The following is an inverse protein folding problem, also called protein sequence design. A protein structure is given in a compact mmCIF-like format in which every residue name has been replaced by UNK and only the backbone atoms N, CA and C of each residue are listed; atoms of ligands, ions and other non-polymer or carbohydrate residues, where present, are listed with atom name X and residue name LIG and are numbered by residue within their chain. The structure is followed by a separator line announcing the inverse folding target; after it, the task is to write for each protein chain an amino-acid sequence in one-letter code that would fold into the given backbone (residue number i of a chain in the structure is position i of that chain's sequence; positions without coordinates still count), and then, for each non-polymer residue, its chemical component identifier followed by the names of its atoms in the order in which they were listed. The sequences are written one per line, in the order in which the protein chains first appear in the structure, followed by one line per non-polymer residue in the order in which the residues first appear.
data_IF_735912942599
#
_entry.id   IF_735912942599
#
_cell.length_a   1.000
_cell.length_b   1.000
_cell.length_c   1.000
_cell.angle_alpha   90.00
_cell.angle_beta   90.00
_cell.angle_gamma   90.00
#
_symmetry.space_group_name_H-M   'P 1'
#
loop_
_entity.id
_entity.type
_entity.pdbx_description
1 polymer ?
#
# COMPACT_ATOMS: atom_id res chain seq x y z
N UNK A 1 -10.20 10.00 -0.37
CA UNK A 1 -10.39 10.21 -1.86
C UNK A 1 -10.92 9.02 -3.02
N UNK A 2 -11.85 8.40 -3.15
CA UNK A 2 -11.81 7.42 -4.43
C UNK A 2 -11.24 7.64 -5.85
N UNK A 3 -10.32 6.68 -6.12
CA UNK A 3 -9.83 6.95 -7.56
C UNK A 3 -9.76 5.70 -8.69
N UNK A 4 -9.98 6.14 -9.70
CA UNK A 4 -10.23 4.65 -10.71
C UNK A 4 -9.76 5.09 -11.91
N UNK A 5 -9.75 4.19 -12.70
CA UNK A 5 -9.49 4.85 -14.01
C UNK A 5 -10.06 5.67 -14.92
N UNK A 6 -11.46 6.27 -14.51
CA UNK A 6 -12.16 7.27 -15.21
C UNK A 6 -11.42 8.44 -14.63
N UNK A 7 -10.90 8.74 -13.57
CA UNK A 7 -10.60 9.92 -13.01
C UNK A 7 -9.23 9.86 -12.39
N UNK A 8 -8.50 8.36 -13.02
CA UNK A 8 -7.21 8.70 -12.40
C UNK A 8 -5.98 9.68 -13.02
N UNK A 9 -6.39 10.28 -14.49
CA UNK A 9 -5.55 11.01 -15.20
C UNK A 9 -5.58 12.81 -14.53
N UNK A 10 -6.88 12.99 -14.17
CA UNK A 10 -7.18 13.96 -13.54
C UNK A 10 -7.08 14.51 -12.38
N UNK A 11 -6.79 13.55 -11.75
CA UNK A 11 -5.76 13.60 -10.18
C UNK A 11 -4.64 13.03 -9.71
N UNK A 12 -4.09 12.45 -10.67
CA UNK A 12 -2.62 12.05 -10.74
C UNK A 12 -1.28 13.17 -10.54
N UNK A 13 -1.57 14.96 -11.25
CA UNK A 13 -1.23 15.74 -10.91
C UNK A 13 -1.19 16.01 -9.73
N UNK A 14 -2.51 16.16 -9.12
CA UNK A 14 -2.67 16.74 -7.53
C UNK A 14 -2.11 15.95 -6.65
N UNK A 15 -2.10 14.75 -6.79
CA UNK A 15 -1.31 13.21 -5.82
C UNK A 15 -0.14 13.42 -6.03
N UNK A 16 0.62 13.68 -6.88
CA UNK A 16 1.91 14.01 -7.11
C UNK A 16 2.55 15.15 -6.49
N UNK A 17 1.72 16.85 -6.82
CA UNK A 17 2.15 17.25 -6.15
C UNK A 17 1.79 17.27 -4.71
N UNK A 18 1.00 16.81 -4.02
CA UNK A 18 0.48 16.58 -2.91
C UNK A 18 1.88 16.22 -1.91
N UNK A 19 2.15 14.63 -2.70
CA UNK A 19 3.51 13.77 -2.13
C UNK A 19 4.91 14.53 -2.28
N UNK A 20 4.98 15.94 -3.35
CA UNK A 20 6.26 16.64 -3.32
C UNK A 20 6.01 17.63 -1.87
N UNK A 21 5.54 18.25 -1.71
CA UNK A 21 5.24 18.69 -0.42
C UNK A 21 5.09 18.09 0.84
N UNK A 22 4.89 16.81 1.09
CA UNK A 22 4.65 15.84 2.05
C UNK A 22 5.64 15.53 2.91
N UNK A 23 5.64 15.52 4.24
CA UNK A 23 6.75 14.94 5.53
C UNK A 23 7.07 13.68 5.23
N UNK A 24 5.75 12.77 4.74
CA UNK A 24 6.00 11.46 4.47
C UNK A 24 4.68 10.82 3.79
N UNK A 25 4.48 9.95 3.38
CA UNK A 25 3.76 9.19 2.98
C UNK A 25 3.15 7.65 3.31
N UNK A 26 2.48 7.08 3.89
CA UNK A 26 1.90 5.81 4.65
C UNK A 26 0.98 5.51 3.14
N UNK A 27 1.72 3.82 3.18
CA UNK A 27 1.11 3.36 2.32
C UNK A 27 0.39 1.86 2.75
N UNK A 28 -0.74 1.58 1.77
CA UNK A 28 -1.50 0.44 1.86
C UNK A 28 -1.98 -0.32 0.66
N UNK A 29 -1.81 -1.71 0.95
CA UNK A 29 -2.30 -2.53 -0.18
C UNK A 29 -3.45 -3.35 -0.06
N UNK A 30 -4.85 -3.33 -0.93
CA UNK A 30 -5.50 -4.47 -1.02
C UNK A 30 -5.27 -5.74 -1.70
N UNK A 31 -5.61 -6.87 -1.49
CA UNK A 31 -4.70 -7.89 -2.44
C UNK A 31 -6.14 -8.85 -2.94
N UNK A 32 -5.54 -9.19 -3.82
CA UNK A 32 -6.77 -10.24 -4.26
C UNK A 32 -6.65 -11.55 -3.62
N UNK A 33 -5.82 -11.65 -2.66
CA UNK A 33 -6.01 -13.10 -2.21
C UNK A 33 -4.49 -13.43 -0.66
N UNK A 34 -4.81 -14.41 -0.35
CA UNK A 34 -3.85 -14.27 1.04
C UNK A 34 -3.16 -15.13 0.70
N UNK A 35 -2.09 -15.79 1.18
CA UNK A 35 -1.00 -16.96 1.11
C UNK A 35 -1.55 -17.58 2.93
N UNK A 36 -2.49 -18.89 2.61
CA UNK A 36 -2.40 -19.77 3.86
C UNK A 36 -1.13 -20.34 4.26
N UNK A 37 -0.20 -20.64 5.23
CA UNK A 37 0.90 -21.80 5.16
C UNK A 37 0.15 -22.79 5.32
N UNK A 38 0.92 -23.88 4.67
CA UNK A 38 0.81 -25.41 4.80
C UNK A 38 0.32 -25.64 5.70
N UNK A 39 -0.46 -26.75 5.99
CA UNK A 39 -1.77 -27.04 7.19
C UNK A 39 -0.24 -27.60 8.48
N UNK A 40 0.37 -27.83 7.98
CA UNK A 40 1.40 -28.84 8.94
C UNK A 40 1.98 -27.64 10.31
N UNK A 41 2.16 -28.04 11.37
CA UNK A 41 3.37 -26.92 11.76
C UNK A 41 4.64 -27.49 11.38
N UNK A 42 5.21 -26.37 10.89
CA UNK A 42 7.02 -26.40 10.74
C UNK A 42 7.22 -26.20 12.45
N UNK A 43 8.22 -27.35 12.38
CA UNK A 43 8.56 -27.36 14.16
C UNK A 43 9.49 -26.38 14.26
N UNK A 44 10.11 -25.91 13.69
CA UNK A 44 11.05 -24.50 13.55
C UNK A 44 10.48 -22.80 13.29
N UNK A 45 10.88 -22.03 13.75
CA UNK A 45 10.65 -20.59 13.38
C UNK A 45 11.53 -20.57 11.88
N UNK A 46 10.48 -20.24 10.91
CA UNK A 46 11.43 -20.05 9.83
C UNK A 46 12.71 -18.69 9.96
N UNK A 47 13.28 -18.97 8.86
CA UNK A 47 14.73 -18.16 8.75
C UNK A 47 14.05 -16.90 7.92
N UNK A 48 14.52 -15.44 8.13
CA UNK A 48 14.02 -14.22 7.03
C UNK A 48 14.15 -14.59 5.67
N UNK A 49 14.90 -15.78 5.61
CA UNK A 49 15.16 -15.98 4.03
C UNK A 49 14.26 -17.01 3.63
N UNK A 50 13.64 -17.89 4.16
CA UNK A 50 12.64 -18.65 3.79
C UNK A 50 11.11 -18.08 3.79
N UNK A 51 11.17 -17.21 4.55
CA UNK A 51 9.95 -16.03 5.21
C UNK A 51 9.91 -14.71 3.78
N UNK A 52 11.34 -14.87 3.20
CA UNK A 52 10.86 -13.73 1.70
C UNK A 52 10.20 -14.54 0.84
N UNK A 53 10.67 -15.70 0.57
CA UNK A 53 10.51 -17.35 -0.45
C UNK A 53 8.94 -17.11 -0.63
N UNK A 54 8.40 -17.13 0.54
CA UNK A 54 7.16 -17.79 1.14
C UNK A 54 6.03 -16.23 0.43
N UNK A 55 6.90 -15.29 0.88
CA UNK A 55 6.10 -14.15 0.84
C UNK A 55 5.72 -13.24 -0.91
N UNK A 56 7.40 -13.79 -1.54
CA UNK A 56 7.28 -13.82 -2.82
C UNK A 56 6.31 -14.37 -3.92
N UNK A 57 6.40 -15.77 -3.55
CA UNK A 57 5.92 -16.26 -4.21
C UNK A 57 4.04 -16.34 -4.29
N UNK A 58 3.46 -15.77 -2.87
CA UNK A 58 2.10 -15.02 -2.70
C UNK A 58 2.31 -14.34 -4.36
N UNK A 59 2.96 -12.94 -3.61
CA UNK A 59 3.00 -11.57 -4.03
C UNK A 59 3.28 -11.92 -6.04
N UNK A 60 3.59 -13.33 -6.32
CA UNK A 60 3.73 -13.30 -7.83
C UNK A 60 2.89 -14.34 -7.72
N UNK A 61 1.88 -14.77 -6.93
CA UNK A 61 0.18 -15.12 -7.39
C UNK A 61 -0.81 -14.18 -7.26
N UNK A 62 -0.73 -13.10 -6.06
CA UNK A 62 -1.78 -12.54 -6.53
C UNK A 62 -1.45 -10.70 -6.81
N UNK A 63 -2.90 -10.54 -7.35
CA UNK A 63 -2.64 -8.95 -7.54
C UNK A 63 -3.28 -8.23 -6.78
N UNK A 64 -2.25 -6.78 -6.56
CA UNK A 64 -2.96 -5.94 -5.89
C UNK A 64 -4.18 -5.00 -6.33
N UNK A 65 -5.40 -5.21 -5.82
CA UNK A 65 -6.81 -4.27 -6.19
C UNK A 65 -6.96 -2.94 -6.04
N UNK A 66 -6.08 -2.43 -4.74
CA UNK A 66 -5.83 -1.27 -4.39
C UNK A 66 -4.97 -0.99 -3.92
N UNK A 67 -4.45 1.03 -3.82
CA UNK A 67 -3.71 0.88 -3.04
C UNK A 67 -3.80 2.26 -2.49
N UNK A 68 -4.30 2.17 -1.11
CA UNK A 68 -4.25 3.21 -0.13
C UNK A 68 -3.07 4.04 0.21
N UNK A 69 -3.23 5.20 -0.02
CA UNK A 69 -1.95 6.43 -0.32
C UNK A 69 -2.79 7.56 1.24
N UNK A 70 -1.87 7.58 2.57
CA UNK A 70 -1.81 8.39 2.94
C UNK A 70 -0.99 9.42 3.32
N UNK A 71 -0.98 10.86 2.59
CA UNK A 71 -0.04 11.57 2.80
C UNK A 71 -0.17 12.61 3.55
N UNK A 72 1.17 12.75 4.57
CA UNK A 72 0.67 13.32 5.41
C UNK A 72 1.82 15.00 5.16
N UNK A 73 1.14 16.04 5.98
CA UNK A 73 1.71 17.38 5.83
C UNK A 73 1.87 18.29 6.73
N UNK A 74 3.06 18.50 7.60
CA UNK A 74 2.85 19.30 8.76
C UNK A 74 2.60 21.04 8.46
N UNK A 75 1.82 21.56 9.45
CA UNK A 75 1.39 23.02 9.60
C UNK A 75 2.04 22.97 10.73
N UNK A 76 2.93 24.25 10.93
CA UNK A 76 3.73 24.75 12.25
C UNK A 76 2.31 25.24 13.20
N UNK A 77 1.51 25.65 12.57
CA UNK A 77 0.30 26.45 13.67
C UNK A 77 -0.86 25.57 13.90
N UNK A 78 -1.06 24.26 12.89
CA UNK A 78 -2.51 23.65 12.86
C UNK A 78 -2.02 22.06 13.16
N UNK A 79 -0.62 21.63 13.22
CA UNK A 79 -0.15 20.25 13.49
C UNK A 79 -0.47 19.30 11.77
N UNK A 80 -0.62 18.14 11.92
CA UNK A 80 0.01 17.53 11.13
C UNK A 80 -1.84 17.28 10.11
N UNK A 81 -1.58 17.59 9.14
CA UNK A 81 -2.96 16.76 8.09
C UNK A 81 -2.59 15.99 7.00
N UNK A 82 -3.71 15.18 7.26
CA UNK A 82 -3.60 13.79 6.56
C UNK A 82 -4.61 14.06 4.89
N UNK A 83 -4.28 13.64 3.75
CA UNK A 83 -4.74 13.27 3.02
C UNK A 83 -4.91 11.97 2.35
N UNK A 84 -6.14 11.18 2.26
CA UNK A 84 -6.30 10.11 2.14
C UNK A 84 -6.83 9.50 0.73
N UNK A 85 -6.01 8.71 -0.18
CA UNK A 85 -6.53 8.45 -1.51
C UNK A 85 -6.57 6.94 -1.61
N UNK A 86 -7.52 6.22 -1.98
CA UNK A 86 -7.52 4.98 -2.37
C UNK A 86 -7.54 4.92 -4.16
N UNK A 87 -6.19 3.87 -4.50
CA UNK A 87 -6.47 4.10 -6.27
C UNK A 87 -7.39 2.21 -6.63
N UNK A 88 -7.77 2.19 -7.09
CA UNK A 88 -8.16 1.43 -7.88
C UNK A 88 -8.13 0.66 -9.30
N UNK A 89 -7.64 -0.13 -9.50
CA UNK A 89 -7.65 -1.35 -11.03
C UNK A 89 -9.29 -0.38 -11.73
#
# INVERSE_FOLDING_TARGET
MDIGITNFSDYLPVILNDISSSCFVAIDFELSGLAFPPSVPSITTPTVQERYLEVKEAAERYQILQVGLTICHEDPHKGMRLLTFEVRD
#
